data_IF_968826429664
#
_entry.id   IF_968826429664
#
_cell.length_a   1.000
_cell.length_b   1.000
_cell.length_c   1.000
_cell.angle_alpha   90.00
_cell.angle_beta   90.00
_cell.angle_gamma   90.00
#
_symmetry.space_group_name_H-M   'P 1'
#
loop_
_entity.id
_entity.type
_entity.pdbx_description
1 polymer ?
#
# COMPACT_ATOMS: atom_id res chain seq x y z
N UNK A 1 -51.88 -25.15 -33.95
CA UNK A 1 -52.35 -24.72 -32.75
C UNK A 1 -51.94 -25.82 -31.87
N UNK A 2 -51.27 -25.60 -30.21
CA UNK A 2 -51.63 -24.00 -29.80
C UNK A 2 -50.41 -24.38 -28.33
N UNK A 3 -49.46 -23.59 -28.39
CA UNK A 3 -49.07 -22.17 -27.47
C UNK A 3 -49.67 -22.47 -25.87
N UNK A 4 -49.69 -24.11 -25.40
CA UNK A 4 -50.09 -23.78 -24.16
C UNK A 4 -49.07 -24.74 -23.13
N UNK A 5 -47.85 -25.31 -23.87
CA UNK A 5 -46.74 -25.82 -23.03
C UNK A 5 -45.50 -24.91 -22.67
N UNK A 6 -45.75 -23.71 -23.01
CA UNK A 6 -44.00 -23.60 -23.20
C UNK A 6 -44.13 -22.50 -21.63
N UNK A 7 -44.93 -22.47 -20.97
CA UNK A 7 -44.94 -21.46 -19.64
C UNK A 7 -44.85 -21.55 -17.90
N UNK A 8 -44.21 -22.79 -18.07
CA UNK A 8 -43.94 -23.06 -16.96
C UNK A 8 -42.34 -23.01 -16.05
N UNK A 9 -41.59 -22.35 -16.97
CA UNK A 9 -40.15 -21.93 -17.25
C UNK A 9 -39.96 -20.69 -16.81
N UNK A 10 -40.84 -19.99 -16.32
CA UNK A 10 -40.54 -18.67 -15.73
C UNK A 10 -40.54 -18.19 -14.39
N UNK A 11 -40.06 -18.90 -13.53
CA UNK A 11 -39.10 -18.62 -12.39
C UNK A 11 -37.98 -18.51 -12.25
N UNK A 12 -37.73 -17.06 -11.76
CA UNK A 12 -36.19 -16.78 -11.78
C UNK A 12 -35.69 -17.25 -11.07
N UNK A 13 -34.48 -18.11 -11.07
CA UNK A 13 -33.48 -18.45 -10.33
C UNK A 13 -32.27 -17.53 -10.50
N UNK A 14 -32.37 -16.57 -10.18
CA UNK A 14 -31.33 -15.27 -10.05
C UNK A 14 -30.47 -15.72 -8.79
N UNK A 15 -30.07 -16.84 -8.35
CA UNK A 15 -29.32 -17.38 -7.04
C UNK A 15 -27.98 -15.95 -7.39
N UNK A 16 -28.61 -15.30 -6.15
CA UNK A 16 -27.28 -14.18 -6.04
C UNK A 16 -26.11 -14.71 -5.43
N UNK A 17 -25.28 -14.47 -6.27
CA UNK A 17 -23.75 -15.04 -5.87
C UNK A 17 -22.97 -13.69 -4.79
N UNK A 18 -23.68 -13.96 -3.50
CA UNK A 18 -23.48 -13.59 -1.91
C UNK A 18 -21.13 -13.75 -2.20
N UNK A 19 -20.97 -12.95 -2.74
CA UNK A 19 -19.65 -12.79 -2.38
C UNK A 19 -19.55 -12.38 -1.23
N UNK A 20 -18.66 -13.88 -0.70
CA UNK A 20 -18.48 -13.67 1.08
C UNK A 20 -16.84 -12.55 0.90
N UNK A 21 -17.42 -11.31 0.87
CA UNK A 21 -16.34 -10.29 1.36
C UNK A 21 -15.71 -11.09 3.09
N UNK A 22 -14.41 -11.57 2.04
CA UNK A 22 -13.63 -12.09 3.95
C UNK A 22 -13.63 -10.46 4.51
N UNK A 23 -13.75 -10.96 5.67
CA UNK A 23 -13.76 -9.67 6.56
C UNK A 23 -11.97 -10.27 6.94
N UNK A 24 -10.73 -9.09 6.89
CA UNK A 24 -9.34 -9.34 7.54
C UNK A 24 -9.74 -8.78 8.58
N UNK A 25 -9.95 -9.14 9.40
CA UNK A 25 -9.75 -9.12 10.99
C UNK A 25 -8.42 -8.84 11.06
N UNK A 26 -8.53 -7.42 11.65
CA UNK A 26 -6.82 -7.07 12.06
C UNK A 26 -7.35 -6.59 13.25
N UNK A 27 -6.16 -6.63 14.24
CA UNK A 27 -7.05 -6.15 15.27
C UNK A 27 -7.08 -4.71 15.58
N UNK A 28 -5.50 -3.49 15.54
CA UNK A 28 -5.64 -2.51 14.98
C UNK A 28 -5.48 -1.99 13.79
N UNK A 29 -6.02 -0.72 13.82
CA UNK A 29 -6.60 -0.30 11.85
C UNK A 29 -5.93 0.84 12.06
N UNK A 30 -5.09 1.47 11.16
CA UNK A 30 -4.78 3.11 11.18
C UNK A 30 -6.32 2.97 10.18
N UNK A 31 -6.73 4.66 10.33
CA UNK A 31 -7.50 5.80 9.28
C UNK A 31 -6.99 5.92 7.58
N UNK A 32 -7.30 5.06 7.28
CA UNK A 32 -6.52 5.34 5.69
C UNK A 32 -5.73 4.30 5.31
N UNK A 33 -5.03 4.54 4.00
CA UNK A 33 -4.24 3.34 3.66
C UNK A 33 -2.66 3.65 3.46
N UNK A 34 -2.48 5.08 4.21
CA UNK A 34 -1.09 6.01 3.68
C UNK A 34 -1.57 7.41 4.38
N UNK A 35 -0.52 7.92 5.08
CA UNK A 35 -0.36 9.03 5.33
C UNK A 35 0.37 9.99 3.95
N UNK A 36 -0.63 11.64 4.26
CA UNK A 36 -0.16 12.63 3.35
C UNK A 36 0.24 13.22 4.67
N UNK A 37 1.71 13.90 4.53
CA UNK A 37 2.19 15.15 5.35
C UNK A 37 2.53 16.07 4.70
N UNK A 38 1.84 17.18 4.70
CA UNK A 38 2.11 18.50 3.86
C UNK A 38 2.81 19.08 4.14
N UNK A 39 3.74 19.39 3.63
CA UNK A 39 4.91 20.79 3.43
C UNK A 39 4.57 22.05 4.69
N UNK A 40 4.93 22.45 5.58
CA UNK A 40 4.49 23.57 6.45
C UNK A 40 3.96 23.26 7.43
N UNK A 41 2.99 22.02 8.03
CA UNK A 41 3.01 21.18 8.64
C UNK A 41 4.22 21.10 9.55
N UNK A 42 3.57 21.63 11.30
CA UNK A 42 4.68 20.96 12.35
C UNK A 42 4.40 19.38 12.84
N UNK A 43 3.24 19.16 12.66
CA UNK A 43 2.52 17.99 12.89
C UNK A 43 1.52 17.93 12.28
N UNK A 44 0.96 15.93 12.46
CA UNK A 44 -0.44 15.62 11.40
C UNK A 44 -1.14 14.62 12.59
N UNK A 45 -1.51 14.84 13.21
CA UNK A 45 -2.68 13.60 13.32
C UNK A 45 -3.28 12.42 12.31
N UNK A 46 -2.91 11.46 12.96
CA UNK A 46 -3.47 10.22 12.52
C UNK A 46 -4.07 9.23 13.69
N UNK A 47 -5.04 8.58 13.26
CA UNK A 47 -6.09 7.80 14.07
C UNK A 47 -5.74 6.10 14.09
N UNK A 48 -5.73 5.22 15.30
CA UNK A 48 -5.39 4.06 15.11
C UNK A 48 -7.02 3.62 15.73
N UNK A 49 -7.80 2.48 15.23
CA UNK A 49 -8.65 1.70 16.09
C UNK A 49 -8.54 0.61 16.35
N UNK A 50 -9.03 0.20 18.11
CA UNK A 50 -8.23 -1.10 18.20
C UNK A 50 -10.05 -2.22 17.86
N UNK A 51 -10.05 -2.86 16.83
CA UNK A 51 -11.57 -3.91 16.99
C UNK A 51 -11.69 -4.83 17.40
N UNK A 52 -10.52 -5.73 18.14
CA UNK A 52 -10.59 -7.05 18.81
C UNK A 52 -11.63 -6.50 20.45
N UNK A 53 -11.98 -7.79 20.89
CA UNK A 53 -13.02 -7.66 22.18
C UNK A 53 -11.57 -7.93 22.99
N UNK A 54 -10.42 -7.29 22.57
CA UNK A 54 -9.63 -7.04 23.87
C UNK A 54 -8.60 -5.81 23.58
N UNK A 55 -7.68 -5.32 25.05
CA UNK A 55 -7.08 -4.64 25.12
C UNK A 55 -5.50 -5.19 23.81
N UNK A 56 -5.22 -3.92 23.27
CA UNK A 56 -4.04 -4.47 22.85
C UNK A 56 -3.06 -3.00 23.27
N UNK A 57 -1.52 -3.34 23.25
CA UNK A 57 -0.47 -2.48 23.36
C UNK A 57 -0.24 -2.22 22.45
N UNK A 58 0.33 -0.75 21.79
CA UNK A 58 0.44 -0.38 20.69
C UNK A 58 1.87 0.07 20.41
N UNK A 59 3.14 -0.30 19.89
CA UNK A 59 4.21 0.79 19.54
C UNK A 59 4.74 1.21 18.38
N UNK A 60 4.58 1.97 18.04
CA UNK A 60 4.53 2.95 16.70
C UNK A 60 5.87 3.85 16.44
N UNK A 61 6.12 3.81 15.18
CA UNK A 61 7.41 4.59 15.37
C UNK A 61 7.69 4.58 13.87
N UNK A 62 8.81 5.61 13.18
CA UNK A 62 8.83 5.67 11.53
C UNK A 62 10.09 5.29 10.69
N UNK A 63 10.30 4.92 9.94
CA UNK A 63 11.57 4.66 9.46
C UNK A 63 11.70 4.83 7.37
N UNK A 64 13.42 4.78 7.23
CA UNK A 64 13.05 5.46 5.77
C UNK A 64 13.32 4.13 4.80
N UNK A 65 12.94 3.06 5.04
CA UNK A 65 12.26 2.07 3.94
C UNK A 65 13.39 1.39 4.61
N UNK A 66 13.98 0.54 5.73
CA UNK A 66 13.91 -0.52 6.47
C UNK A 66 13.41 -1.16 6.79
N UNK A 67 12.91 -2.39 6.76
CA UNK A 67 12.00 -3.15 6.87
C UNK A 67 12.25 -3.70 8.56
N UNK A 68 13.21 -3.62 8.86
CA UNK A 68 14.21 -4.43 9.72
C UNK A 68 14.26 -3.54 11.28
N UNK A 69 13.47 -1.71 11.01
CA UNK A 69 13.49 -0.55 11.65
C UNK A 69 12.63 -1.25 12.97
N UNK A 70 13.54 -0.38 14.17
CA UNK A 70 12.80 -0.79 15.22
C UNK A 70 12.68 1.05 15.50
N UNK A 71 11.81 0.96 16.83
CA UNK A 71 11.67 2.15 17.46
C UNK A 71 12.98 2.99 17.58
N UNK A 72 14.03 2.24 18.09
CA UNK A 72 15.44 2.86 18.62
C UNK A 72 16.06 3.48 17.69
N UNK A 73 15.87 1.98 16.51
CA UNK A 73 16.97 2.54 15.30
C UNK A 73 16.20 3.54 13.87
N UNK A 74 14.98 4.06 14.34
CA UNK A 74 14.31 4.89 13.59
C UNK A 74 15.12 6.41 13.19
N UNK A 75 15.54 6.17 11.97
CA UNK A 75 16.12 7.76 11.39
C UNK A 75 15.15 8.56 10.73
N UNK A 76 14.33 8.69 10.40
CA UNK A 76 13.26 9.22 9.62
C UNK A 76 13.09 10.09 10.41
N UNK A 77 12.82 11.64 9.91
CA UNK A 77 12.91 13.05 10.18
C UNK A 77 11.31 13.44 10.55
N UNK A 78 10.85 12.19 11.54
CA UNK A 78 9.71 12.52 12.31
C UNK A 78 9.70 11.75 13.84
N UNK A 79 8.45 12.31 14.81
CA UNK A 79 8.81 11.52 16.23
C UNK A 79 7.04 11.58 16.22
N UNK A 80 6.91 10.58 16.55
CA UNK A 80 5.51 9.92 17.27
C UNK A 80 5.20 10.51 18.50
N UNK A 81 3.92 10.63 18.69
CA UNK A 81 3.81 10.51 20.29
C UNK A 81 2.30 10.46 20.43
N UNK A 82 1.80 9.83 21.91
CA UNK A 82 2.94 8.94 22.17
C UNK A 82 3.64 7.56 21.61
N UNK A 83 4.26 7.36 21.74
CA UNK A 83 5.31 6.32 20.74
C UNK A 83 4.66 4.71 21.60
N UNK A 84 4.15 4.26 22.84
CA UNK A 84 3.60 3.35 23.11
C UNK A 84 2.25 3.76 23.69
N UNK A 85 1.43 3.04 23.74
CA UNK A 85 0.62 2.91 24.29
C UNK A 85 -0.41 1.96 24.46
N UNK A 86 -1.38 1.67 25.39
CA UNK A 86 -2.71 0.78 25.10
C UNK A 86 -4.13 1.30 24.48
N UNK A 87 -4.97 0.67 23.93
CA UNK A 87 -6.11 0.70 22.88
C UNK A 87 -6.80 0.03 23.75
N UNK A 88 -8.15 0.56 24.15
CA UNK A 88 -8.95 -0.60 24.57
C UNK A 88 -10.10 -1.08 23.69
N UNK A 89 -10.97 -2.41 24.23
CA UNK A 89 -11.44 -3.03 23.05
C UNK A 89 -12.66 -1.95 22.34
N UNK A 90 -12.82 -2.00 20.92
CA UNK A 90 -13.27 -1.78 20.21
C UNK A 90 -13.66 0.24 20.49
N UNK A 91 -12.04 0.38 21.08
CA UNK A 91 -11.98 2.09 20.83
C UNK A 91 -11.20 2.58 19.93
N UNK A 92 -10.32 3.80 20.02
CA UNK A 92 -9.36 3.88 18.98
C UNK A 92 -8.27 5.28 19.59
N UNK A 93 -7.34 5.54 19.63
CA UNK A 93 -5.77 6.50 20.11
C UNK A 93 -5.97 7.38 18.67
N UNK A 94 -5.98 8.68 19.23
CA UNK A 94 -5.10 9.35 18.37
C UNK A 94 -3.94 9.61 18.58
N UNK A 95 -2.94 9.49 17.68
CA UNK A 95 -0.95 10.23 17.93
C UNK A 95 -1.11 11.31 16.74
N UNK A 96 -0.04 12.04 17.25
CA UNK A 96 0.50 12.92 16.80
C UNK A 96 1.78 12.42 15.67
N UNK A 97 2.23 12.73 14.61
CA UNK A 97 3.15 12.29 13.91
C UNK A 97 3.61 14.02 13.80
N UNK A 98 4.74 14.22 14.22
CA UNK A 98 5.44 15.54 14.54
C UNK A 98 7.16 15.49 13.46
N UNK A 99 7.02 16.94 12.63
CA UNK A 99 8.46 16.42 11.61
C UNK A 99 9.30 17.44 12.26
N UNK A 100 10.34 16.76 12.54
CA UNK A 100 11.19 17.11 13.27
C UNK A 100 12.81 18.14 12.34
N UNK A 101 12.78 17.74 10.74
CA UNK A 101 13.96 18.49 10.43
C UNK A 101 14.07 17.98 8.78
N UNK A 102 14.47 18.81 8.52
CA UNK A 102 14.89 19.02 6.55
C UNK A 102 15.20 18.45 6.35
N UNK A 103 16.77 17.56 6.79
CA UNK A 103 17.56 17.09 5.94
C UNK A 103 17.98 15.91 5.42
N UNK A 104 16.48 15.49 5.17
CA UNK A 104 16.28 13.69 4.41
C UNK A 104 14.75 13.99 3.70
N UNK A 105 14.11 15.33 3.02
CA UNK A 105 13.54 15.80 2.41
C UNK A 105 13.77 16.68 1.48
N UNK A 106 13.26 16.15 0.24
CA UNK A 106 13.32 16.98 -1.39
C UNK A 106 12.03 17.78 -0.72
N UNK A 107 12.47 19.29 -1.88
CA UNK A 107 11.23 20.51 -1.66
C UNK A 107 10.58 20.75 -3.12
N UNK A 108 11.41 19.53 -4.16
CA UNK A 108 10.68 19.41 -5.41
C UNK A 108 10.08 17.94 -5.76
N UNK A 109 10.02 17.20 -5.16
CA UNK A 109 9.35 15.98 -5.54
C UNK A 109 9.08 15.45 -3.90
N UNK A 110 8.19 14.36 -4.07
CA UNK A 110 7.80 13.92 -2.38
C UNK A 110 8.80 12.98 -2.14
N UNK A 111 8.84 12.92 -0.73
CA UNK A 111 9.55 11.78 -0.04
C UNK A 111 8.86 10.79 0.98
N UNK A 112 9.41 9.77 0.46
CA UNK A 112 8.96 8.65 1.50
C UNK A 112 9.44 7.98 2.53
N UNK A 113 8.90 7.63 3.30
CA UNK A 113 8.52 7.12 5.01
C UNK A 113 7.80 6.06 5.31
N UNK A 114 8.06 5.31 6.03
CA UNK A 114 7.30 4.50 6.14
C UNK A 114 6.72 4.21 8.05
N UNK A 115 5.51 4.17 8.05
CA UNK A 115 4.96 4.49 9.45
C UNK A 115 4.44 2.79 10.13
N UNK A 116 5.65 2.45 10.96
CA UNK A 116 5.01 1.07 11.53
C UNK A 116 4.55 1.42 12.90
N UNK A 117 3.86 0.50 13.16
CA UNK A 117 3.02 -0.28 14.46
C UNK A 117 2.55 -1.54 14.50
N UNK A 118 3.41 -2.13 15.86
CA UNK A 118 3.21 -3.42 16.46
C UNK A 118 2.01 -3.37 17.20
N UNK A 119 1.47 -4.69 17.16
CA UNK A 119 0.25 -4.63 18.04
C UNK A 119 0.44 -5.89 18.86
N UNK A 120 0.40 -5.66 20.49
CA UNK A 120 0.39 -6.84 21.06
C UNK A 120 -0.24 -7.01 22.16
N UNK A 121 -1.36 -8.18 22.22
CA UNK A 121 -2.32 -8.78 22.59
C UNK A 121 -2.22 -8.69 24.14
N UNK A 122 -2.96 -7.72 24.56
CA UNK A 122 -3.10 -7.76 26.80
C UNK A 122 -3.47 -9.52 26.98
N UNK A 123 -2.37 -10.00 27.69
CA UNK A 123 -2.89 -11.27 28.72
C UNK A 123 -3.33 -11.32 29.45
N UNK A 124 -4.17 -12.34 29.44
CA UNK A 124 -5.09 -12.33 30.87
C UNK A 124 -4.54 -13.19 31.72
N UNK A 125 -4.31 -12.92 33.51
CA UNK A 125 -3.84 -13.93 34.65
C UNK A 125 -4.25 -15.29 34.21
N UNK A 126 -5.35 -15.77 33.90
CA UNK A 126 -5.84 -16.98 33.85
C UNK A 126 -4.72 -17.71 32.68
N UNK A 127 -4.10 -17.10 31.65
CA UNK A 127 -3.42 -17.65 30.64
C UNK A 127 -1.75 -18.18 30.95
N UNK A 128 -1.62 -17.89 32.05
CA UNK A 128 0.08 -18.01 32.63
C UNK A 128 0.72 -19.59 32.09
N UNK A 129 -0.30 -20.72 32.66
CA UNK A 129 0.31 -21.48 32.85
C UNK A 129 -0.13 -22.87 31.64
N UNK A 130 0.06 -22.59 30.41
CA UNK A 130 -0.35 -23.16 29.36
C UNK A 130 0.53 -22.99 28.42
N UNK A 131 1.59 -23.51 27.65
CA UNK A 131 2.12 -23.84 26.16
C UNK A 131 1.44 -22.99 25.69
N UNK A 132 1.86 -21.48 24.84
CA UNK A 132 1.21 -20.87 23.97
C UNK A 132 1.45 -20.06 22.76
N UNK A 133 1.02 -20.06 21.73
CA UNK A 133 1.36 -18.92 20.71
C UNK A 133 1.08 -18.05 20.43
N UNK A 134 1.87 -16.83 20.48
CA UNK A 134 1.39 -15.26 20.34
C UNK A 134 2.15 -14.61 19.27
N UNK A 135 0.61 -14.29 18.76
CA UNK A 135 1.12 -13.55 17.12
C UNK A 135 0.46 -12.09 17.59
N UNK A 136 2.02 -11.36 17.04
CA UNK A 136 2.38 -10.19 16.72
C UNK A 136 2.16 -9.36 15.41
N UNK A 137 1.48 -9.08 15.33
CA UNK A 137 1.00 -7.93 13.85
C UNK A 137 1.98 -7.07 14.02
N UNK A 138 3.16 -6.96 13.16
CA UNK A 138 3.41 -5.47 12.33
C UNK A 138 2.90 -5.11 11.30
N UNK A 139 2.45 -3.75 11.35
CA UNK A 139 1.71 -2.80 9.98
C UNK A 139 2.61 -1.88 9.71
N UNK A 140 3.17 -1.99 8.06
CA UNK A 140 3.61 -0.97 7.73
C UNK A 140 2.97 -0.05 6.78
N UNK A 141 2.70 1.13 6.92
CA UNK A 141 2.05 2.14 6.32
C UNK A 141 3.00 3.42 5.67
N UNK A 142 3.08 3.40 4.02
CA UNK A 142 3.07 4.74 3.91
C UNK A 142 3.13 6.03 4.16
N UNK A 143 4.31 7.06 4.33
CA UNK A 143 3.87 8.36 4.43
C UNK A 143 4.49 8.84 3.53
N UNK A 144 4.13 10.16 2.87
CA UNK A 144 4.63 10.99 1.79
C UNK A 144 4.84 12.10 2.31
N UNK A 145 5.90 12.45 2.78
CA UNK A 145 6.07 13.82 3.08
C UNK A 145 6.00 15.25 1.38
N UNK A 146 5.18 16.21 1.13
CA UNK A 146 4.55 16.05 -0.03
C UNK A 146 4.56 18.31 0.43
N UNK A 147 6.00 18.53 -0.65
CA UNK A 147 5.59 20.17 -0.77
C UNK A 147 4.44 20.91 -1.39
N UNK A 148 5.05 22.17 -0.84
CA UNK A 148 3.51 22.68 -1.26
C UNK A 148 3.40 22.87 -2.62
N UNK A 149 4.48 23.26 -3.24
CA UNK A 149 4.46 23.65 -5.07
C UNK A 149 5.07 22.46 -5.80
N UNK A 150 4.39 21.67 -5.72
CA UNK A 150 4.43 20.33 -7.02
C UNK A 150 3.61 20.37 -7.58
N UNK A 151 4.20 20.38 -8.70
CA UNK A 151 3.10 20.19 -10.14
C UNK A 151 2.38 19.15 -10.29
N UNK A 152 1.19 19.36 -10.90
CA UNK A 152 -0.40 18.28 -11.28
C UNK A 152 -0.74 18.17 -9.67
N UNK A 153 -1.36 16.37 -9.98
CA UNK A 153 -2.04 15.88 -9.04
C UNK A 153 -1.26 14.74 -8.93
N UNK A 154 -1.66 13.77 -7.59
CA UNK A 154 -1.24 12.42 -7.62
C UNK A 154 -1.77 11.61 -8.18
N UNK A 155 -3.38 12.24 -8.57
CA UNK A 155 -4.72 11.51 -9.34
C UNK A 155 -4.02 11.13 -10.94
N UNK A 156 -3.31 12.71 -11.17
CA UNK A 156 -2.69 12.04 -12.81
C UNK A 156 -1.69 11.79 -12.88
N UNK A 157 -0.42 11.48 -11.92
CA UNK A 157 0.83 11.74 -11.67
C UNK A 157 1.56 9.97 -12.58
N UNK A 158 0.41 9.23 -12.79
CA UNK A 158 0.50 7.91 -13.78
C UNK A 158 0.53 8.37 -15.35
N UNK A 159 -0.30 9.61 -15.79
CA UNK A 159 0.16 10.08 -17.29
C UNK A 159 1.30 10.12 -17.38
N UNK A 160 2.00 10.83 -16.41
CA UNK A 160 3.54 11.20 -16.69
C UNK A 160 4.68 9.91 -16.64
N UNK A 161 3.94 9.01 -16.33
CA UNK A 161 4.47 7.66 -16.82
C UNK A 161 5.22 7.15 -17.88
N UNK A 162 6.23 7.54 -18.80
CA UNK A 162 6.69 6.71 -20.07
C UNK A 162 7.43 5.56 -19.80
N UNK A 163 6.92 4.67 -21.09
CA UNK A 163 7.67 3.08 -21.15
C UNK A 163 8.34 3.02 -22.38
N UNK A 164 9.62 2.68 -22.36
CA UNK A 164 10.07 2.28 -23.78
C UNK A 164 11.07 0.65 -23.55
N UNK A 165 10.24 -0.42 -24.26
CA UNK A 165 10.76 -1.72 -24.08
C UNK A 165 12.10 -1.45 -24.92
N UNK A 166 12.82 -2.19 -24.42
CA UNK A 166 14.61 -2.24 -25.06
C UNK A 166 14.88 -3.66 -25.20
N UNK A 167 15.63 -4.58 -26.28
CA UNK A 167 15.84 -5.38 -26.50
C UNK A 167 17.55 -5.22 -26.64
N UNK A 168 18.31 -5.52 -25.95
CA UNK A 168 19.86 -6.07 -25.82
C UNK A 168 20.52 -7.46 -26.49
N UNK A 169 19.18 -7.93 -26.86
CA UNK A 169 19.71 -9.66 -27.47
C UNK A 169 19.78 -10.44 -26.71
N UNK A 170 19.77 -10.45 -25.40
CA UNK A 170 20.10 -11.13 -24.74
C UNK A 170 19.06 -11.03 -23.32
N UNK A 171 18.49 -9.87 -23.04
CA UNK A 171 17.38 -9.63 -22.26
C UNK A 171 16.25 -8.71 -22.49
N UNK A 172 14.85 -9.26 -22.67
CA UNK A 172 13.86 -8.24 -23.06
C UNK A 172 13.86 -7.26 -21.50
N UNK A 173 13.79 -5.85 -21.57
CA UNK A 173 14.03 -5.13 -20.32
C UNK A 173 12.47 -3.67 -20.98
N UNK A 174 11.77 -2.92 -19.62
CA UNK A 174 10.78 -2.39 -19.95
C UNK A 174 11.06 -1.32 -19.31
N UNK A 175 12.01 0.15 -19.97
CA UNK A 175 12.29 1.34 -19.37
C UNK A 175 11.22 1.69 -19.04
N UNK A 176 10.87 2.27 -17.88
CA UNK A 176 10.01 3.52 -17.17
C UNK A 176 10.60 4.46 -16.63
N UNK A 177 10.25 5.34 -16.70
CA UNK A 177 10.50 7.06 -16.45
C UNK A 177 8.93 7.57 -15.89
N UNK A 178 9.25 7.94 -14.56
CA UNK A 178 8.16 8.56 -14.05
C UNK A 178 8.84 10.17 -14.25
N UNK A 179 8.31 10.93 -14.53
CA UNK A 179 8.27 12.93 -14.55
C UNK A 179 7.75 13.16 -13.48
N UNK A 180 7.23 12.95 -13.76
CA UNK A 180 5.72 13.60 -12.40
C UNK A 180 7.11 13.57 -11.06
N UNK A 181 6.20 14.76 -10.15
CA UNK A 181 7.40 14.85 -8.54
C UNK A 181 6.51 14.44 -7.65
N UNK A 182 5.22 12.98 -7.79
CA UNK A 182 4.88 12.62 -6.90
C UNK A 182 5.45 11.10 -7.04
N UNK A 183 5.16 10.12 -6.44
CA UNK A 183 5.31 8.38 -5.88
C UNK A 183 3.89 8.17 -7.16
N UNK A 184 4.48 7.03 -7.79
CA UNK A 184 3.34 6.35 -8.89
C UNK A 184 3.09 5.11 -8.05
N UNK A 185 1.60 4.30 -7.58
CA UNK A 185 1.44 3.02 -7.25
C UNK A 185 1.57 2.53 -8.09
N UNK A 186 1.99 1.47 -8.46
CA UNK A 186 1.62 0.14 -9.54
C UNK A 186 1.28 -0.96 -8.75
N UNK A 187 -0.46 -0.88 -9.08
CA UNK A 187 -0.79 -2.59 -8.71
C UNK A 187 -0.49 -3.74 -9.48
N UNK A 188 -0.35 -3.28 -10.54
CA UNK A 188 -0.11 -4.27 -11.66
C UNK A 188 0.80 -4.10 -12.80
N UNK A 189 1.98 -3.93 -13.33
CA UNK A 189 1.85 -3.34 -14.49
C UNK A 189 1.83 -5.15 -15.76
N UNK A 190 1.53 -5.09 -16.63
CA UNK A 190 1.06 -6.16 -17.64
C UNK A 190 1.31 -5.97 -19.56
N UNK A 191 2.56 -6.70 -20.09
CA UNK A 191 2.84 -6.46 -21.38
C UNK A 191 1.29 -7.07 -21.88
N UNK A 192 0.77 -6.61 -22.86
CA UNK A 192 -0.52 -7.26 -23.94
C UNK A 192 0.24 -7.83 -25.15
N UNK A 193 0.75 -9.27 -25.91
CA UNK A 193 1.45 -9.02 -26.87
C UNK A 193 0.44 -10.45 -27.81
N UNK A 194 -0.03 -9.66 -28.59
CA UNK A 194 -1.46 -10.83 -29.10
C UNK A 194 -2.08 -10.92 -27.95
N UNK A 195 -2.60 -12.84 -28.11
CA UNK A 195 -3.45 -12.98 -27.17
C UNK A 195 -3.09 -13.45 -25.35
N UNK A 196 -1.79 -12.91 -24.98
CA UNK A 196 -1.10 -13.06 -24.35
C UNK A 196 -0.73 -11.94 -23.15
N UNK A 197 -1.12 -12.42 -22.13
CA UNK A 197 -0.80 -11.30 -20.88
C UNK A 197 0.26 -11.99 -20.02
N UNK A 198 1.77 -10.88 -19.92
CA UNK A 198 2.56 -11.25 -19.31
C UNK A 198 2.68 -10.27 -18.43
N UNK A 199 2.29 -10.43 -17.37
CA UNK A 199 2.85 -9.38 -15.93
C UNK A 199 4.14 -9.41 -15.84
N UNK A 200 4.82 -7.97 -15.74
CA UNK A 200 6.06 -7.63 -15.53
C UNK A 200 6.48 -7.49 -13.84
N UNK A 201 4.84 -6.90 -13.44
CA UNK A 201 5.75 -6.21 -12.34
C UNK A 201 4.09 -6.26 -11.31
N UNK A 202 4.33 -6.70 -10.41
CA UNK A 202 2.98 -6.43 -9.17
C UNK A 202 3.72 -5.38 -8.45
N UNK A 203 2.77 -4.57 -7.23
CA UNK A 203 2.78 -4.03 -6.27
C UNK A 203 4.29 -3.54 -6.08
N UNK A 204 4.20 -2.35 -7.23
CA UNK A 204 5.30 -1.71 -7.06
C UNK A 204 5.37 -0.55 -6.46
N UNK A 205 5.96 0.55 -6.62
CA UNK A 205 6.07 1.88 -5.90
C UNK A 205 7.24 2.38 -7.18
N UNK A 206 6.76 3.55 -8.13
CA UNK A 206 7.59 4.45 -9.16
C UNK A 206 8.10 5.71 -8.09
N UNK A 207 9.32 5.98 -7.71
CA UNK A 207 10.19 6.99 -7.11
C UNK A 207 9.94 8.49 -8.07
N UNK A 208 9.83 9.83 -8.02
CA UNK A 208 9.29 10.75 -8.55
C UNK A 208 10.86 11.02 -8.97
N UNK A 209 10.35 11.67 -10.30
CA UNK A 209 12.00 11.64 -11.42
C UNK A 209 12.63 10.58 -11.83
N UNK A 210 12.28 9.68 -11.26
CA UNK A 210 12.72 8.16 -11.19
C UNK A 210 12.72 7.37 -12.28
N UNK A 211 13.80 6.98 -12.89
CA UNK A 211 13.62 5.68 -14.11
C UNK A 211 13.97 4.31 -13.41
N UNK A 212 13.64 2.90 -13.96
CA UNK A 212 13.57 1.90 -13.38
C UNK A 212 13.54 1.23 -14.60
N UNK A 213 14.33 0.12 -14.55
CA UNK A 213 14.46 -1.20 -15.35
C UNK A 213 14.08 -2.37 -15.10
N UNK A 214 12.55 -2.62 -15.43
CA UNK A 214 12.41 -4.40 -14.94
C UNK A 214 12.34 -5.22 -16.40
N UNK A 215 13.03 -6.38 -16.15
CA UNK A 215 13.37 -7.75 -16.64
C UNK A 215 12.13 -8.23 -16.98
N UNK A 216 11.66 -8.84 -17.92
CA UNK A 216 10.29 -8.84 -18.82
C UNK A 216 10.95 -10.35 -19.00
N UNK A 217 10.30 -11.43 -18.05
CA UNK A 217 10.50 -12.76 -18.05
C UNK A 217 9.51 -13.35 -19.16
N UNK A 218 10.33 -13.34 -20.23
CA UNK A 218 9.47 -13.77 -21.54
C UNK A 218 10.28 -14.85 -22.63
N UNK A 219 10.26 -15.73 -22.62
CA UNK A 219 11.13 -16.76 -23.30
C UNK A 219 10.34 -17.22 -24.30
N UNK A 220 8.93 -16.84 -24.78
CA UNK A 220 8.83 -17.83 -25.93
C UNK A 220 7.72 -16.35 -27.26
N UNK A 221 7.72 -15.59 -26.53
CA UNK A 221 6.75 -14.41 -27.37
C UNK A 221 7.40 -13.26 -27.97
N UNK A 222 7.01 -12.91 -29.51
CA UNK A 222 7.17 -11.65 -29.78
C UNK A 222 6.68 -10.64 -29.32
N UNK A 223 7.47 -9.67 -28.55
CA UNK A 223 7.03 -8.12 -27.70
C UNK A 223 6.35 -6.92 -29.21
N UNK A 224 6.93 -7.15 -30.08
CA UNK A 224 6.74 -6.00 -31.02
C UNK A 224 5.09 -5.97 -31.00
N UNK A 225 5.07 -4.40 -31.12
CA UNK A 225 3.39 -4.01 -31.27
C UNK A 225 2.72 -4.57 -30.18
N UNK A 226 3.19 -5.03 -28.42
CA UNK A 226 3.15 -5.04 -26.91
C UNK A 226 1.67 -3.61 -26.75
N UNK A 227 1.16 -4.03 -26.26
CA UNK A 227 0.56 -2.16 -25.77
C UNK A 227 0.96 -2.82 -23.89
N UNK A 228 0.94 -1.89 -23.47
CA UNK A 228 1.38 -1.52 -21.65
C UNK A 228 -0.14 -1.54 -21.58
N UNK A 229 -0.55 -2.57 -20.56
CA UNK A 229 -1.57 -2.68 -19.34
C UNK A 229 -1.29 -2.20 -17.87
N UNK A 230 -1.84 -0.84 -17.59
CA UNK A 230 -0.96 -0.52 -16.40
C UNK A 230 -2.48 -0.57 -15.47
N UNK A 231 -2.72 -0.96 -13.81
CA UNK A 231 -3.06 -0.93 -12.69
C UNK A 231 -2.65 0.05 -11.72
N UNK A 232 -2.97 0.59 -11.81
CA UNK A 232 -3.02 1.67 -10.36
C UNK A 232 -3.77 1.95 -9.31
N UNK A 233 -3.49 2.77 -8.09
CA UNK A 233 -4.00 2.36 -6.91
C UNK A 233 -3.97 3.65 -6.17
#
# INVERSE_FOLDING_TARGET
>A
MSRWIVNIIKSHILIGGLTIMSAAFSGVVLTGTRVIFPDGQNEKTIYLQNKDQYPNLVQIWLDEGDEDSTLEKSKAPFVVSPQIFRINPNTGQTVRLIFTGEENVSKDVESLFYLNFSEFPALKKQDSDSSRLMIVFKNRVKVFYRPKNLKGSTADAYKKVQFALENDGTKKQLNIQNSSEYYVNIKELSLIAGNSEIVVKKNDLIAPKAKVNWVINNNTHSLKDSKIKLTHC
#
